data_IF_503468074198
#
_entry.id   IF_503468074198
#
_cell.length_a   1.000
_cell.length_b   1.000
_cell.length_c   1.000
_cell.angle_alpha   90.00
_cell.angle_beta   90.00
_cell.angle_gamma   90.00
#
_symmetry.space_group_name_H-M   'P 1'
#
loop_
_entity.id
_entity.type
_entity.pdbx_description
1 polymer ?
#
# COMPACT_ATOMS: atom_id res chain seq x y z
N UNK A 1 -71.67 -3.15 10.26
CA UNK A 1 -72.20 -1.74 10.11
C UNK A 1 -71.11 -1.10 9.28
N UNK A 2 -71.59 -0.30 7.99
CA UNK A 2 -70.97 0.83 7.25
C UNK A 2 -69.78 0.96 6.57
N UNK A 3 -69.60 0.74 5.68
CA UNK A 3 -68.34 0.93 4.95
C UNK A 3 -67.90 2.17 3.84
N UNK A 4 -66.84 2.61 3.63
CA UNK A 4 -66.03 3.15 3.11
C UNK A 4 -66.43 4.70 2.40
N UNK A 5 -65.47 5.80 2.27
CA UNK A 5 -66.08 6.96 1.29
C UNK A 5 -64.35 6.88 0.31
N UNK A 6 -64.31 6.43 -0.88
CA UNK A 6 -63.66 6.85 -1.81
C UNK A 6 -63.90 8.21 -2.11
N UNK A 7 -62.90 9.03 -2.48
CA UNK A 7 -62.86 10.54 -3.35
C UNK A 7 -61.66 10.28 -4.18
N UNK A 8 -61.76 10.36 -6.09
CA UNK A 8 -60.74 10.85 -6.88
C UNK A 8 -61.41 11.96 -7.37
N UNK A 9 -60.41 12.63 -7.79
CA UNK A 9 -60.32 13.75 -9.32
C UNK A 9 -58.71 13.57 -9.88
N UNK A 10 -58.19 13.72 -10.43
CA UNK A 10 -58.56 14.30 -12.58
C UNK A 10 -58.44 15.59 -12.42
N UNK A 11 -57.94 16.31 -13.04
CA UNK A 11 -57.00 16.30 -14.36
C UNK A 11 -56.46 17.59 -14.91
N UNK A 12 -55.24 17.71 -15.45
CA UNK A 12 -55.00 18.84 -16.55
C UNK A 12 -53.75 18.65 -16.74
N UNK A 13 -53.69 18.72 -18.41
CA UNK A 13 -52.96 18.31 -19.23
C UNK A 13 -52.35 19.71 -19.60
N UNK A 14 -50.57 19.49 -19.99
CA UNK A 14 -50.50 20.67 -21.19
C UNK A 14 -49.27 19.89 -21.91
N UNK A 15 -49.46 19.49 -23.50
CA UNK A 15 -48.65 19.40 -24.20
C UNK A 15 -48.09 20.91 -25.35
N UNK A 16 -47.18 20.96 -25.07
CA UNK A 16 -46.25 21.54 -26.74
C UNK A 16 -45.36 21.12 -27.03
N UNK A 17 -45.86 20.12 -28.23
CA UNK A 17 -44.86 19.95 -29.19
C UNK A 17 -44.67 21.05 -30.17
N UNK A 18 -43.45 21.55 -30.49
CA UNK A 18 -42.83 22.47 -31.98
C UNK A 18 -41.63 21.89 -32.56
N UNK A 19 -41.69 20.93 -33.25
CA UNK A 19 -40.53 20.80 -34.58
C UNK A 19 -40.34 21.41 -35.43
N UNK A 20 -39.23 21.46 -35.75
CA UNK A 20 -38.31 22.61 -36.74
C UNK A 20 -37.14 21.89 -37.51
N UNK A 21 -37.34 21.52 -39.15
CA UNK A 21 -36.52 21.06 -39.41
C UNK A 21 -35.14 22.19 -40.04
N UNK A 22 -33.99 21.43 -40.79
CA UNK A 22 -33.79 22.21 -42.01
C UNK A 22 -32.25 22.74 -42.50
N UNK A 23 -31.23 21.47 -42.49
CA UNK A 23 -30.40 21.77 -43.90
C UNK A 23 -29.42 22.58 -44.13
N UNK A 24 -28.40 21.83 -44.44
CA UNK A 24 -26.96 22.74 -45.11
C UNK A 24 -26.88 23.54 -46.17
N UNK A 25 -25.86 24.94 -46.65
CA UNK A 25 -25.24 24.76 -47.45
C UNK A 25 -23.82 25.77 -47.75
N UNK A 26 -23.25 25.29 -48.52
CA UNK A 26 -22.05 26.24 -48.34
C UNK A 26 -22.09 27.24 -49.45
N UNK A 27 -20.84 28.50 -49.28
CA UNK A 27 -20.59 29.10 -51.06
C UNK A 27 -18.98 30.23 -50.77
N UNK A 28 -18.29 29.76 -50.72
CA UNK A 28 -17.26 30.18 -51.16
C UNK A 28 -16.78 31.86 -51.37
N UNK A 29 -15.56 32.30 -51.35
CA UNK A 29 -14.79 33.10 -52.48
C UNK A 29 -14.28 34.25 -51.92
N UNK A 30 -13.07 35.04 -52.70
CA UNK A 30 -11.61 34.71 -52.63
C UNK A 30 -10.98 36.48 -52.54
N UNK A 31 -9.66 35.99 -52.34
CA UNK A 31 -8.70 37.09 -52.09
C UNK A 31 -8.51 38.60 -53.68
N UNK A 32 -7.63 39.34 -53.77
CA UNK A 32 -6.55 39.21 -53.38
C UNK A 32 -5.46 40.58 -53.25
N UNK A 33 -4.23 40.96 -53.52
CA UNK A 33 -2.98 40.94 -53.29
C UNK A 33 -1.93 42.14 -53.35
N UNK A 34 -1.06 42.00 -53.03
CA UNK A 34 0.40 42.85 -53.67
C UNK A 34 1.02 44.28 -52.49
N UNK A 35 2.25 44.22 -52.00
CA UNK A 35 3.70 44.30 -52.91
C UNK A 35 4.62 44.65 -51.40
N UNK A 36 5.49 43.92 -52.38
CA UNK A 36 7.09 44.18 -51.66
C UNK A 36 7.70 45.55 -51.85
N UNK A 37 9.01 46.09 -50.86
CA UNK A 37 10.83 46.05 -51.36
C UNK A 37 11.62 45.89 -50.76
N UNK A 38 12.92 45.64 -51.34
CA UNK A 38 13.80 45.42 -51.39
C UNK A 38 14.43 46.47 -50.76
N UNK A 39 15.83 46.36 -49.62
CA UNK A 39 16.90 46.83 -49.44
C UNK A 39 17.91 45.64 -48.23
N UNK A 40 18.89 45.61 -48.64
CA UNK A 40 20.26 45.21 -48.33
C UNK A 40 21.36 46.35 -48.14
N UNK A 41 22.46 46.29 -47.80
CA UNK A 41 22.41 45.49 -46.08
C UNK A 41 23.57 46.24 -45.31
N UNK A 42 23.93 46.77 -43.97
CA UNK A 42 24.65 46.79 -43.26
C UNK A 42 25.14 45.97 -41.81
N UNK A 43 26.04 44.89 -42.01
CA UNK A 43 27.11 45.11 -41.28
C UNK A 43 26.35 44.89 -39.59
N UNK A 44 26.88 44.17 -39.10
CA UNK A 44 27.65 43.51 -37.78
C UNK A 44 26.94 43.94 -36.04
N UNK A 45 26.26 42.59 -35.91
CA UNK A 45 26.96 42.24 -34.12
C UNK A 45 26.72 41.20 -34.01
N UNK A 46 27.16 40.21 -33.42
CA UNK A 46 27.48 38.86 -32.85
C UNK A 46 26.48 38.64 -31.74
N UNK A 47 26.30 37.12 -32.48
CA UNK A 47 24.89 36.48 -31.55
C UNK A 47 25.25 36.55 -30.04
N UNK A 48 24.81 37.06 -29.07
CA UNK A 48 24.63 36.63 -27.16
C UNK A 48 24.14 35.36 -27.54
N UNK A 49 24.46 34.14 -27.29
CA UNK A 49 24.31 32.91 -26.70
C UNK A 49 22.98 32.90 -25.59
N UNK A 50 21.96 32.46 -26.34
CA UNK A 50 20.41 32.02 -25.94
C UNK A 50 21.36 30.51 -24.75
N UNK A 51 21.44 30.67 -23.47
CA UNK A 51 21.32 29.92 -22.43
C UNK A 51 20.34 29.05 -22.10
N UNK A 52 19.96 27.73 -22.51
CA UNK A 52 18.68 27.03 -21.72
C UNK A 52 18.26 27.28 -20.47
N UNK A 53 17.27 27.52 -20.11
CA UNK A 53 16.87 27.72 -18.71
C UNK A 53 17.08 26.36 -18.25
N UNK A 54 17.89 26.05 -17.28
CA UNK A 54 17.57 24.44 -16.86
C UNK A 54 17.07 24.33 -15.84
N UNK A 55 15.84 23.37 -15.96
CA UNK A 55 15.37 23.46 -14.81
C UNK A 55 15.62 23.03 -13.41
N UNK A 56 15.13 23.55 -12.23
CA UNK A 56 15.99 22.90 -11.35
C UNK A 56 16.35 21.50 -11.03
N UNK A 57 17.21 20.56 -10.93
CA UNK A 57 17.60 19.45 -10.40
C UNK A 57 16.19 19.16 -9.14
N UNK A 58 16.15 17.97 -9.60
CA UNK A 58 15.02 17.43 -9.01
C UNK A 58 15.77 17.24 -7.34
N UNK A 59 15.12 17.19 -6.62
CA UNK A 59 15.78 16.94 -5.07
C UNK A 59 16.35 15.79 -4.88
N UNK A 60 17.64 15.91 -4.92
CA UNK A 60 18.72 15.02 -5.04
C UNK A 60 18.22 14.24 -3.42
N UNK A 61 17.28 13.22 -3.69
CA UNK A 61 17.80 12.16 -2.68
C UNK A 61 19.09 11.66 -1.73
N UNK A 62 19.02 11.87 -0.65
CA UNK A 62 20.45 11.29 -0.16
C UNK A 62 20.20 10.22 -0.21
N UNK A 63 22.48 9.87 -1.02
CA UNK A 63 22.40 8.80 -0.70
C UNK A 63 22.45 8.32 0.53
N UNK A 64 22.29 7.24 1.01
CA UNK A 64 21.75 6.86 2.42
C UNK A 64 23.17 6.67 2.89
N UNK A 65 23.54 6.84 4.05
CA UNK A 65 24.65 7.07 5.08
C UNK A 65 25.22 5.65 5.42
N UNK A 66 24.19 4.56 4.67
CA UNK A 66 24.81 3.23 5.05
C UNK A 66 25.33 2.19 4.04
N UNK A 67 25.95 1.62 4.16
CA UNK A 67 26.47 0.88 3.27
C UNK A 67 25.67 -0.05 2.80
N UNK A 68 25.12 -0.90 1.80
CA UNK A 68 24.13 -1.94 1.82
C UNK A 68 24.79 -3.35 2.69
N UNK A 69 23.02 -3.46 3.11
CA UNK A 69 22.88 -5.18 4.07
C UNK A 69 21.19 -5.39 3.72
N UNK A 70 21.34 -5.99 2.60
CA UNK A 70 20.16 -6.81 2.38
C UNK A 70 19.97 -7.98 3.20
N UNK A 71 20.71 -8.53 4.43
CA UNK A 71 20.60 -9.77 5.01
C UNK A 71 20.26 -8.50 6.27
N UNK A 72 20.03 -7.95 6.25
CA UNK A 72 19.65 -6.67 7.75
C UNK A 72 17.80 -6.82 7.94
N UNK A 73 17.51 -6.17 8.78
CA UNK A 73 16.36 -6.65 9.47
C UNK A 73 15.45 -5.53 8.75
N UNK A 74 13.91 -5.77 8.44
CA UNK A 74 13.23 -5.13 7.45
C UNK A 74 11.82 -4.56 9.10
N UNK A 75 11.49 -3.76 9.19
CA UNK A 75 10.42 -3.07 10.02
C UNK A 75 9.04 -3.33 9.18
N UNK A 76 8.07 -4.16 9.77
CA UNK A 76 6.90 -4.74 9.37
C UNK A 76 5.88 -3.89 10.40
N UNK A 77 5.45 -3.16 10.42
CA UNK A 77 4.47 -2.08 10.99
C UNK A 77 3.18 -2.44 11.30
N UNK A 78 2.53 -2.75 12.35
CA UNK A 78 1.52 -3.63 12.72
C UNK A 78 0.53 -2.44 13.60
N UNK A 79 -0.15 -1.64 12.72
CA UNK A 79 -1.36 -0.62 13.20
C UNK A 79 -2.38 -1.22 13.54
N UNK A 80 -3.48 -1.08 14.42
CA UNK A 80 -4.75 -1.44 13.99
C UNK A 80 -5.56 -0.04 14.72
N UNK A 81 -6.15 0.64 15.70
CA UNK A 81 -7.22 2.25 15.36
C UNK A 81 -6.23 3.22 14.54
N UNK A 82 -7.08 3.73 13.70
CA UNK A 82 -6.76 5.16 13.59
C UNK A 82 -7.77 5.79 14.00
N UNK A 83 -7.28 6.74 15.02
CA UNK A 83 -8.84 7.75 15.63
C UNK A 83 -8.22 7.84 17.17
N UNK A 84 -8.98 8.22 17.79
CA UNK A 84 -8.82 8.99 19.29
C UNK A 84 -9.65 8.15 20.58
N UNK A 85 -8.98 8.37 21.76
CA UNK A 85 -7.94 9.20 22.04
C UNK A 85 -6.29 7.84 21.60
N UNK A 86 -5.66 8.21 21.61
CA UNK A 86 -4.17 7.57 21.76
C UNK A 86 -3.89 6.67 22.82
N UNK A 87 -3.83 5.08 21.56
CA UNK A 87 -3.56 3.97 23.39
C UNK A 87 -3.05 3.52 22.54
N UNK A 88 -2.83 1.89 23.50
CA UNK A 88 -2.00 0.85 23.19
C UNK A 88 -2.02 0.26 21.49
N UNK A 89 -3.27 0.27 20.97
CA UNK A 89 -3.93 -0.33 19.96
C UNK A 89 -4.50 0.94 18.73
N UNK A 90 -4.22 2.43 18.95
CA UNK A 90 -5.03 3.32 18.67
C UNK A 90 -3.91 4.37 18.29
N UNK A 91 -3.57 4.70 17.18
CA UNK A 91 -2.76 6.04 16.66
C UNK A 91 -3.68 7.39 16.42
N UNK A 92 -3.23 8.21 16.79
CA UNK A 92 -3.70 9.22 16.13
C UNK A 92 -3.65 9.65 15.00
N UNK A 93 -4.51 10.59 13.93
CA UNK A 93 -4.11 10.71 12.50
C UNK A 93 -3.05 11.90 12.64
N UNK A 94 -2.69 12.55 13.59
CA UNK A 94 -1.50 13.39 13.50
C UNK A 94 -0.52 12.74 14.16
N UNK A 95 -0.57 11.83 15.00
CA UNK A 95 0.84 10.75 14.84
C UNK A 95 0.86 10.00 13.61
N UNK A 96 -0.14 9.37 13.16
CA UNK A 96 0.04 8.55 11.77
C UNK A 96 1.19 9.52 10.81
N UNK A 97 0.47 10.79 10.76
CA UNK A 97 1.33 11.58 10.00
C UNK A 97 3.01 11.56 10.35
N UNK A 98 3.03 12.04 11.56
CA UNK A 98 4.13 11.82 11.60
C UNK A 98 5.60 10.74 11.71
N UNK A 99 4.81 9.49 12.12
CA UNK A 99 5.01 8.28 11.61
C UNK A 99 5.50 8.05 9.99
N UNK A 100 4.85 8.63 9.07
CA UNK A 100 5.20 8.57 7.79
C UNK A 100 6.41 9.43 7.52
N UNK A 101 6.20 10.21 8.12
CA UNK A 101 7.29 11.74 8.08
C UNK A 101 8.63 11.16 8.32
N UNK A 102 8.51 10.16 9.95
CA UNK A 102 9.95 10.24 9.90
C UNK A 102 10.09 8.91 9.40
N UNK A 103 10.08 8.20 9.09
CA UNK A 103 9.55 7.03 8.17
C UNK A 103 10.54 7.60 6.98
N UNK A 104 10.07 8.23 6.26
CA UNK A 104 10.35 8.46 5.11
C UNK A 104 11.90 9.41 4.98
N UNK A 105 12.02 10.29 6.03
CA UNK A 105 13.56 11.20 6.68
C UNK A 105 14.66 10.38 6.63
N UNK A 106 14.39 9.17 7.95
CA UNK A 106 15.09 7.97 8.42
C UNK A 106 15.93 6.83 6.88
N UNK A 107 15.23 7.52 5.87
CA UNK A 107 15.54 6.77 4.31
C UNK A 107 14.57 5.10 3.90
N UNK A 108 12.93 5.56 4.73
CA UNK A 108 12.62 4.02 4.34
C UNK A 108 11.28 4.52 3.20
N UNK A 109 11.21 3.29 2.46
CA UNK A 109 10.21 3.48 1.49
C UNK A 109 9.15 2.46 1.62
N UNK A 110 7.73 2.28 1.30
CA UNK A 110 7.20 1.59 1.34
C UNK A 110 7.45 0.18 -0.14
N UNK A 111 7.38 -1.08 0.58
CA UNK A 111 7.43 -2.44 -0.01
C UNK A 111 6.08 -3.28 0.15
N UNK A 112 5.32 -3.77 -0.79
CA UNK A 112 4.31 -4.55 -0.43
C UNK A 112 4.91 -5.85 0.33
N UNK A 113 4.23 -6.07 1.30
CA UNK A 113 4.37 -7.29 1.85
C UNK A 113 4.81 -8.72 1.08
N UNK A 114 3.86 -9.02 -0.01
CA UNK A 114 4.65 -10.08 -1.20
C UNK A 114 5.89 -10.26 -1.66
N UNK A 115 6.27 -8.70 -2.14
CA UNK A 115 7.63 -8.38 -2.82
C UNK A 115 8.62 -8.38 -1.64
N UNK A 116 8.46 -8.05 0.04
CA UNK A 116 9.51 -8.42 0.37
C UNK A 116 9.32 -10.32 0.80
N UNK A 117 8.10 -10.55 0.81
CA UNK A 117 8.14 -12.25 1.32
C UNK A 117 8.55 -13.12 -0.21
N UNK A 118 8.77 -12.54 -0.93
CA UNK A 118 9.15 -13.33 -2.97
C UNK A 118 10.45 -12.93 -2.91
N UNK A 119 11.33 -12.28 -2.22
CA UNK A 119 12.30 -11.49 -2.03
C UNK A 119 12.85 -10.45 -3.65
N UNK A 120 11.38 -9.58 -3.67
CA UNK A 120 11.54 -8.65 -5.24
C UNK A 120 11.56 -7.37 -4.85
N UNK A 121 12.23 -6.74 -3.67
CA UNK A 121 12.64 -5.22 -3.55
C UNK A 121 13.59 -5.31 -4.37
N UNK A 122 13.08 -3.67 -4.85
CA UNK A 122 12.91 -3.17 -5.72
C UNK A 122 13.37 -1.47 -5.49
N UNK A 123 14.29 -1.35 -4.59
CA UNK A 123 14.97 0.37 -3.74
C UNK A 123 16.41 1.07 -4.28
N UNK A 124 15.92 2.07 -4.94
CA UNK A 124 17.53 2.51 -4.86
C UNK A 124 18.47 2.40 -3.59
N UNK A 125 19.75 2.83 -4.15
CA UNK A 125 20.90 2.36 -3.58
C UNK A 125 20.71 3.21 -2.07
N UNK A 126 21.03 2.36 -0.67
CA UNK A 126 21.37 3.21 0.47
C UNK A 126 19.76 3.37 1.06
N UNK A 127 18.76 3.24 0.63
CA UNK A 127 17.05 3.01 1.24
C UNK A 127 16.91 1.41 2.15
N UNK A 128 15.74 1.55 2.94
CA UNK A 128 15.31 0.42 3.33
C UNK A 128 14.01 0.22 3.10
N UNK A 129 13.75 -1.21 3.16
CA UNK A 129 12.05 -0.91 2.91
C UNK A 129 11.45 -1.12 4.55
N UNK A 130 10.33 -0.29 3.85
CA UNK A 130 8.90 -0.52 5.68
C UNK A 130 8.14 -1.10 4.98
N UNK A 131 7.15 -2.32 5.72
CA UNK A 131 6.19 -2.96 5.58
C UNK A 131 4.56 -2.09 6.25
N UNK A 132 3.82 -1.76 5.95
CA UNK A 132 2.41 -1.20 6.72
C UNK A 132 1.48 -2.06 6.67
N UNK A 133 1.04 -2.92 8.22
CA UNK A 133 0.41 -3.57 8.07
C UNK A 133 -1.07 -2.87 8.61
N UNK A 134 -1.98 -3.25 8.90
CA UNK A 134 -3.62 -2.62 9.44
C UNK A 134 -4.36 -3.93 9.84
N UNK A 135 -4.22 -4.03 11.39
CA UNK A 135 -5.31 -4.82 11.51
C UNK A 135 -6.91 -4.77 12.21
N UNK A 136 -7.70 -5.26 12.12
CA UNK A 136 -9.30 -5.51 12.02
C UNK A 136 -10.25 -4.30 10.99
N UNK A 137 -9.42 -4.07 10.09
CA UNK A 137 -10.06 -3.10 9.13
C UNK A 137 -11.25 -2.09 9.66
N UNK A 138 -10.68 -1.20 10.63
CA UNK A 138 -11.57 -0.05 11.17
C UNK A 138 -11.61 1.10 10.85
N UNK A 139 -12.94 1.81 10.60
CA UNK A 139 -13.06 3.37 10.01
C UNK A 139 -12.23 3.88 9.80
N UNK A 140 -11.03 4.13 10.57
CA UNK A 140 -10.19 4.67 10.54
C UNK A 140 -9.16 4.41 9.37
N UNK A 141 -8.85 3.22 9.34
CA UNK A 141 -8.01 3.02 7.96
C UNK A 141 -8.58 3.27 6.77
N UNK A 142 -9.63 3.06 6.42
CA UNK A 142 -10.33 3.67 5.38
C UNK A 142 -11.58 4.34 5.52
N UNK A 143 -11.92 5.36 5.61
CA UNK A 143 -13.34 6.16 5.37
C UNK A 143 -13.37 6.83 4.49
N UNK A 144 -15.07 6.96 4.16
CA UNK A 144 -15.11 7.35 2.84
C UNK A 144 -16.11 8.81 3.71
N UNK A 145 -15.77 10.19 3.29
CA UNK A 145 -17.19 11.25 3.78
C UNK A 145 -17.91 11.61 2.86
N UNK A 146 -18.44 12.53 2.78
CA UNK A 146 -19.48 12.99 1.93
C UNK A 146 -18.87 14.86 1.82
N UNK A 147 -18.43 14.62 0.58
CA UNK A 147 -17.42 15.89 -0.45
C UNK A 147 -18.92 16.53 -1.85
N UNK A 148 -19.72 17.62 -1.61
CA UNK A 148 -20.55 17.96 -2.60
C UNK A 148 -21.29 16.95 -3.17
N UNK A 149 -21.98 16.13 -2.59
CA UNK A 149 -22.14 14.68 -3.24
C UNK A 149 -21.94 13.65 -3.37
N UNK A 150 -20.62 13.43 -3.65
CA UNK A 150 -19.82 12.24 -3.57
C UNK A 150 -19.34 11.69 -2.85
N UNK A 151 -19.00 10.40 -2.41
CA UNK A 151 -18.13 10.12 -1.29
C UNK A 151 -16.93 10.00 -1.74
N UNK A 152 -15.85 10.56 -1.36
CA UNK A 152 -14.36 11.05 -1.09
C UNK A 152 -13.86 10.80 -0.03
N UNK A 153 -12.38 10.11 -0.25
CA UNK A 153 -11.69 9.36 0.99
C UNK A 153 -11.76 10.29 1.70
N UNK A 154 -11.68 10.13 3.06
CA UNK A 154 -11.32 10.85 4.10
C UNK A 154 -9.42 11.06 4.35
N UNK A 155 -9.43 12.41 4.36
CA UNK A 155 -7.85 12.85 4.52
C UNK A 155 -7.20 12.20 5.78
N UNK A 156 -7.97 11.78 6.78
CA UNK A 156 -8.04 11.76 8.38
C UNK A 156 -8.02 9.78 8.53
N UNK A 157 -8.34 9.51 7.18
CA UNK A 157 -8.05 8.05 7.32
C UNK A 157 -6.90 7.47 7.05
N UNK A 158 -6.14 6.16 7.26
CA UNK A 158 -4.85 6.06 6.89
C UNK A 158 -4.55 5.67 5.79
N UNK A 159 -5.62 5.36 4.68
CA UNK A 159 -5.50 5.42 3.15
C UNK A 159 -5.31 7.13 2.54
N UNK A 160 -6.35 8.20 3.33
CA UNK A 160 -6.33 9.11 2.75
C UNK A 160 -4.64 9.45 2.82
N UNK A 161 -4.32 9.18 4.10
CA UNK A 161 -2.55 10.01 4.47
C UNK A 161 -1.52 9.19 3.93
N UNK A 162 -1.66 8.10 3.49
CA UNK A 162 -0.77 7.41 2.94
C UNK A 162 -1.11 7.72 1.24
N UNK A 163 -1.94 8.19 0.63
CA UNK A 163 -2.15 8.39 -0.90
C UNK A 163 -1.48 10.15 -0.77
N UNK A 164 -2.11 10.61 0.08
CA UNK A 164 -1.66 12.22 0.10
C UNK A 164 -0.33 12.36 0.19
N UNK A 165 0.43 11.39 1.49
CA UNK A 165 1.76 11.52 1.02
C UNK A 165 2.43 10.91 0.03
N UNK A 166 2.21 10.06 -0.53
CA UNK A 166 3.24 9.26 -1.54
C UNK A 166 2.70 10.44 -2.87
N UNK A 167 1.26 11.33 -3.12
CA UNK A 167 1.38 12.30 -3.90
C UNK A 167 2.18 13.11 -3.91
N UNK A 168 2.94 13.96 -2.59
CA UNK A 168 3.65 14.58 -2.25
C UNK A 168 5.38 14.15 -2.44
N UNK A 169 5.21 12.74 -1.77
CA UNK A 169 6.90 12.00 -1.93
C UNK A 169 6.41 10.60 -2.81
N UNK A 170 6.39 10.81 -3.92
CA UNK A 170 6.46 9.93 -5.24
C UNK A 170 7.24 8.63 -4.90
N UNK A 171 8.24 9.05 -4.40
CA UNK A 171 9.40 7.52 -4.39
C UNK A 171 8.99 6.67 -2.71
N UNK A 172 8.33 7.36 -2.28
CA UNK A 172 7.84 6.71 -0.88
C UNK A 172 6.90 5.61 -1.25
N UNK A 173 5.89 5.79 -2.14
CA UNK A 173 4.91 4.40 -2.80
C UNK A 173 3.59 4.63 -1.97
N UNK A 174 2.72 3.82 -2.26
CA UNK A 174 1.35 3.66 -1.28
C UNK A 174 1.54 2.38 -0.92
N UNK A 175 2.19 1.44 -0.83
CA UNK A 175 1.94 -0.21 -0.38
C UNK A 175 1.77 -0.12 1.28
N UNK A 176 0.28 -1.07 1.29
CA UNK A 176 -0.18 -1.35 2.39
C UNK A 176 -1.12 -2.34 2.63
N UNK A 177 -1.05 -3.63 3.63
CA UNK A 177 -1.97 -4.39 3.89
C UNK A 177 -2.72 -4.40 4.66
N UNK A 178 -4.31 -4.71 4.35
CA UNK A 178 -5.09 -4.87 5.37
C UNK A 178 -5.72 -5.87 5.64
N UNK A 179 -5.77 -6.10 6.98
CA UNK A 179 -6.10 -7.53 7.48
C UNK A 179 -7.54 -7.13 7.65
N UNK A 180 -8.45 -7.85 6.96
CA UNK A 180 -10.27 -7.82 7.33
C UNK A 180 -10.50 -8.94 7.68
N UNK A 181 -11.38 -8.73 8.06
CA UNK A 181 -12.85 -9.48 8.54
C UNK A 181 -14.05 -9.16 8.26
N UNK A 182 -15.11 -10.23 8.48
CA UNK A 182 -16.27 -10.19 8.05
C UNK A 182 -17.86 -9.99 8.90
N UNK A 183 -18.77 -9.33 8.66
CA UNK A 183 -19.73 -9.16 7.43
C UNK A 183 -19.20 -7.71 7.27
N UNK A 184 -18.34 -6.53 8.15
CA UNK A 184 -18.51 -4.99 7.64
C UNK A 184 -17.10 -4.39 8.02
N UNK A 185 -16.18 -5.10 7.07
CA UNK A 185 -14.64 -4.66 7.17
C UNK A 185 -15.15 -3.04 6.94
N UNK A 186 -14.26 -2.22 7.45
CA UNK A 186 -13.83 -0.68 7.40
C UNK A 186 -15.19 0.22 7.72
N UNK A 187 -16.30 -0.76 8.71
CA UNK A 187 -17.15 0.27 9.43
C UNK A 187 -18.70 0.86 8.44
N UNK A 188 -18.20 0.71 7.13
CA UNK A 188 -19.48 1.22 6.31
C UNK A 188 -19.81 0.23 5.33
N UNK A 189 -20.90 -0.71 5.74
CA UNK A 189 -21.20 -1.66 4.39
C UNK A 189 -21.84 -1.22 3.54
N UNK A 190 -22.74 -0.12 3.28
CA UNK A 190 -22.71 0.51 2.07
C UNK A 190 -21.07 0.96 0.84
N UNK A 191 -20.27 0.80 1.33
CA UNK A 191 -19.47 1.11 0.45
C UNK A 191 -18.35 0.06 -0.07
N UNK A 192 -18.64 -1.29 1.06
CA UNK A 192 -17.73 -2.37 1.30
C UNK A 192 -16.88 -2.56 -0.11
N UNK A 193 -17.76 -2.39 -1.13
CA UNK A 193 -17.22 -3.18 -2.52
C UNK A 193 -16.38 -1.88 -2.98
N UNK A 194 -16.97 -0.53 -2.62
CA UNK A 194 -16.33 -0.14 -3.50
C UNK A 194 -14.65 0.68 -3.17
N UNK A 195 -14.45 0.11 -1.50
CA UNK A 195 -13.16 0.47 -0.85
C UNK A 195 -12.46 -1.01 -1.08
N UNK A 196 -12.96 -2.20 -1.09
CA UNK A 196 -12.01 -3.08 -1.86
C UNK A 196 -11.31 -3.00 -3.15
N UNK A 197 -12.56 -1.99 -3.98
CA UNK A 197 -11.76 -2.03 -5.48
C UNK A 197 -10.55 -0.96 -5.50
N UNK A 198 -11.14 0.26 -4.83
CA UNK A 198 -10.19 1.64 -4.26
C UNK A 198 -9.11 0.56 -3.47
N UNK A 199 -8.75 -0.20 -3.09
CA UNK A 199 -7.67 -0.22 -2.41
C UNK A 199 -6.67 -1.21 -3.42
N UNK A 200 -7.25 -2.02 -4.42
CA UNK A 200 -6.49 -2.82 -5.28
C UNK A 200 -6.01 -1.89 -6.24
N UNK A 201 -6.68 -0.95 -6.66
CA UNK A 201 -6.15 0.27 -7.49
C UNK A 201 -5.09 1.01 -7.06
N UNK A 202 -5.07 1.10 -6.29
CA UNK A 202 -4.15 2.13 -5.37
C UNK A 202 -2.73 0.73 -4.87
N UNK A 203 -2.64 -0.25 -5.44
CA UNK A 203 -1.48 -1.19 -5.03
C UNK A 203 -1.66 -1.19 -3.74
N UNK A 204 -2.51 -1.53 -3.04
CA UNK A 204 -2.66 -2.12 -1.65
C UNK A 204 -3.00 -3.20 -1.63
N UNK A 205 -3.13 -4.25 -0.58
CA UNK A 205 -3.36 -5.97 -0.14
C UNK A 205 -4.38 -5.60 0.42
N UNK A 206 -5.28 -6.57 0.64
CA UNK A 206 -6.87 -7.36 1.48
C UNK A 206 -5.90 -8.56 1.82
N UNK A 207 -5.59 -9.03 3.04
CA UNK A 207 -5.57 -9.73 3.60
C UNK A 207 -6.39 -10.99 4.55
N UNK A 208 -5.86 -12.22 5.08
CA UNK A 208 -6.89 -13.09 6.05
C UNK A 208 -6.89 -12.12 7.30
N UNK A 209 -7.95 -12.29 7.71
CA UNK A 209 -7.62 -12.01 9.72
C UNK A 209 -8.99 -12.93 10.04
N UNK A 210 -9.13 -14.38 9.24
CA UNK A 210 -10.06 -14.93 9.86
C UNK A 210 -11.54 -14.44 8.89
N UNK A 211 -12.28 -15.01 8.87
CA UNK A 211 -13.58 -14.67 8.99
C UNK A 211 -14.60 -13.61 9.53
N UNK A 212 -13.99 -14.31 10.49
CA UNK A 212 -14.74 -13.22 12.05
C UNK A 212 -13.83 -13.16 13.38
N UNK A 213 -12.60 -12.88 13.38
CA UNK A 213 -11.51 -12.89 13.81
C UNK A 213 -11.62 -13.83 14.72
N UNK A 214 -11.59 -14.99 14.47
CA UNK A 214 -11.43 -15.95 15.49
C UNK A 214 -10.46 -16.19 16.10
N UNK A 215 -9.86 -16.68 17.29
CA UNK A 215 -8.54 -17.18 18.13
C UNK A 215 -8.36 -18.28 17.25
N UNK A 216 -7.89 -18.82 16.46
CA UNK A 216 -7.13 -19.70 15.78
C UNK A 216 -6.68 -21.11 16.87
N UNK A 217 -6.10 -20.76 18.37
CA UNK A 217 -5.98 -21.84 19.01
C UNK A 217 -6.51 -22.49 19.43
N UNK A 218 -8.16 -21.80 19.77
CA UNK A 218 -9.06 -22.31 20.37
C UNK A 218 -10.22 -23.33 19.24
N UNK A 219 -9.63 -23.36 17.88
CA UNK A 219 -10.43 -24.19 17.08
C UNK A 219 -10.03 -25.64 16.71
N UNK A 220 -10.91 -26.54 16.28
CA UNK A 220 -10.31 -27.39 15.61
C UNK A 220 -9.95 -27.12 14.08
N UNK A 221 -9.27 -28.12 13.37
CA UNK A 221 -8.67 -28.24 12.82
C UNK A 221 -9.65 -27.91 11.19
N UNK A 222 -10.71 -28.35 11.51
CA UNK A 222 -12.09 -28.23 10.73
C UNK A 222 -12.60 -26.91 10.61
N UNK A 223 -12.59 -26.24 11.83
CA UNK A 223 -13.19 -24.21 12.01
C UNK A 223 -11.90 -23.50 11.89
N UNK A 224 -10.36 -23.73 11.72
CA UNK A 224 -9.54 -23.63 11.34
C UNK A 224 -9.81 -23.39 10.14
N UNK A 225 -9.80 -24.43 8.87
CA UNK A 225 -9.77 -24.21 7.57
C UNK A 225 -11.28 -23.58 7.47
N UNK A 226 -12.49 -23.74 8.08
CA UNK A 226 -13.22 -22.90 8.01
C UNK A 226 -13.50 -21.48 7.85
N UNK A 227 -12.57 -21.14 8.82
CA UNK A 227 -12.61 -19.72 9.21
C UNK A 227 -12.10 -18.89 7.90
N UNK A 228 -10.68 -19.24 7.82
CA UNK A 228 -9.57 -19.62 6.75
C UNK A 228 -10.39 -19.37 4.72
N UNK A 229 -10.89 -20.03 4.77
CA UNK A 229 -11.56 -20.44 4.12
C UNK A 229 -12.38 -19.08 3.39
N UNK A 230 -13.78 -19.56 4.60
CA UNK A 230 -15.01 -18.73 4.40
C UNK A 230 -14.14 -16.82 4.30
N UNK A 231 -13.04 -16.53 4.81
CA UNK A 231 -12.80 -15.11 4.36
C UNK A 231 -12.20 -15.01 3.17
N UNK A 232 -11.75 -15.93 2.50
CA UNK A 232 -11.28 -16.09 0.89
C UNK A 232 -12.95 -15.98 0.32
N UNK A 233 -13.83 -16.96 0.23
CA UNK A 233 -14.99 -16.65 -0.19
C UNK A 233 -15.82 -15.26 0.09
N UNK A 234 -15.62 -14.86 1.12
CA UNK A 234 -16.46 -13.33 1.30
C UNK A 234 -15.61 -12.12 0.11
N UNK A 235 -14.04 -12.61 0.56
CA UNK A 235 -13.19 -11.60 -0.46
C UNK A 235 -13.49 -11.45 -2.15
N UNK A 236 -13.92 -12.81 -2.19
CA UNK A 236 -14.08 -12.81 -3.65
C UNK A 236 -15.39 -12.86 -4.14
N UNK A 237 -16.68 -12.78 -3.23
CA UNK A 237 -18.03 -12.37 -3.58
C UNK A 237 -17.56 -10.53 -3.67
N UNK A 238 -16.80 -10.12 -3.52
CA UNK A 238 -16.42 -8.71 -3.29
C UNK A 238 -16.11 -8.49 -4.81
N UNK A 239 -14.50 -8.83 -4.75
CA UNK A 239 -13.61 -8.87 -5.92
C UNK A 239 -12.94 -10.51 -6.53
N UNK A 240 -14.25 -10.95 -7.35
CA UNK A 240 -14.10 -11.93 -8.46
C UNK A 240 -12.48 -12.04 -8.91
N UNK A 241 -11.79 -13.48 -8.77
CA UNK A 241 -10.66 -13.57 -8.68
C UNK A 241 -9.78 -13.45 -7.96
N UNK A 242 -10.02 -12.34 -6.85
CA UNK A 242 -8.68 -11.68 -6.37
C UNK A 242 -8.02 -12.82 -5.31
N UNK A 243 -7.00 -13.27 -5.07
CA UNK A 243 -6.07 -13.77 -4.55
C UNK A 243 -5.86 -13.48 -2.96
N UNK A 244 -6.20 -13.84 -1.70
CA UNK A 244 -5.49 -13.23 -0.64
C UNK A 244 -4.41 -14.53 -0.64
N UNK A 245 -3.49 -13.74 -0.20
CA UNK A 245 -1.96 -14.52 -0.16
C UNK A 245 -1.65 -14.08 1.42
N UNK A 246 -2.30 -13.08 2.31
CA UNK A 246 -1.80 -13.02 3.39
C UNK A 246 -2.34 -13.51 4.73
N UNK A 247 -1.65 -13.82 5.88
CA UNK A 247 -2.98 -14.00 6.95
C UNK A 247 -1.81 -13.09 8.11
N UNK A 248 -2.89 -12.18 8.94
CA UNK A 248 -2.49 -11.79 10.16
C UNK A 248 -3.22 -12.37 11.07
N UNK A 249 -2.73 -13.45 12.08
CA UNK A 249 -3.31 -13.82 12.91
C UNK A 249 -3.62 -13.17 14.50
N UNK A 250 -5.51 -13.42 14.03
CA UNK A 250 -6.15 -13.06 14.95
C UNK A 250 -5.02 -12.87 16.55
N UNK A 251 -5.51 -12.22 17.02
CA UNK A 251 -4.19 -12.29 18.55
C UNK A 251 -3.18 -12.78 18.75
N UNK A 252 -2.41 -12.95 17.53
CA UNK A 252 -1.35 -13.59 17.66
C UNK A 252 -1.10 -15.26 17.80
N UNK A 253 -2.98 -15.06 17.79
CA UNK A 253 -2.92 -16.80 18.26
C UNK A 253 -2.69 -17.99 16.94
N UNK A 254 -1.84 -18.99 17.18
CA UNK A 254 -1.47 -19.88 15.94
C UNK A 254 -2.32 -21.26 16.08
N UNK A 255 -2.69 -21.58 14.72
CA UNK A 255 -3.98 -22.93 15.10
C UNK A 255 -2.73 -23.70 15.76
N UNK A 256 -4.00 -24.90 16.50
CA UNK A 256 -2.79 -26.38 16.82
C UNK A 256 -1.69 -26.80 15.79
N UNK A 257 -2.80 -27.33 14.60
CA UNK A 257 -1.92 -27.34 13.36
C UNK A 257 -1.24 -26.33 12.88
N UNK A 258 -0.14 -25.93 13.06
CA UNK A 258 0.19 -24.90 12.18
C UNK A 258 0.26 -24.67 11.07
N UNK A 259 0.27 -25.78 10.23
CA UNK A 259 0.29 -25.86 8.69
C UNK A 259 -1.17 -25.25 8.23
N UNK A 260 -1.86 -25.05 8.85
CA UNK A 260 -3.19 -24.80 8.69
C UNK A 260 -3.81 -23.58 8.51
N UNK A 261 -2.85 -22.50 9.43
CA UNK A 261 -2.44 -21.06 9.18
C UNK A 261 -1.65 -20.76 7.73
N UNK A 262 -1.28 -21.78 7.04
CA UNK A 262 -0.44 -21.38 5.63
C UNK A 262 -1.37 -22.00 4.28
N UNK A 263 -1.61 -22.95 4.84
CA UNK A 263 -2.58 -23.79 3.56
C UNK A 263 -3.77 -24.87 4.38
N UNK A 264 -4.80 -24.58 3.36
CA UNK A 264 -5.79 -25.48 3.62
C UNK A 264 -7.41 -25.43 2.63
N UNK A 265 -8.35 -26.20 2.70
CA UNK A 265 -9.65 -25.90 2.27
C UNK A 265 -10.92 -26.50 2.96
N UNK A 266 -11.58 -25.86 2.50
CA UNK A 266 -13.16 -25.65 2.98
C UNK A 266 -14.58 -25.87 2.40
N UNK A 267 -14.84 -26.59 1.98
CA UNK A 267 -15.65 -26.91 1.01
C UNK A 267 -15.85 -26.38 -0.39
N UNK A 268 -14.78 -26.64 -0.87
CA UNK A 268 -14.41 -26.78 -2.32
C UNK A 268 -13.37 -25.33 -1.95
N UNK A 269 -13.46 -24.56 -1.32
CA UNK A 269 -13.00 -22.89 -1.54
C UNK A 269 -10.93 -23.25 -0.75
N UNK A 270 -10.26 -23.40 -1.39
CA UNK A 270 -8.79 -23.45 -0.62
C UNK A 270 -8.57 -22.02 -0.79
N UNK A 271 -7.09 -21.87 0.20
CA UNK A 271 -6.68 -20.85 0.74
C UNK A 271 -5.01 -21.19 0.52
N UNK A 272 -4.25 -20.39 0.61
CA UNK A 272 -2.57 -20.85 1.00
C UNK A 272 -2.31 -18.72 0.81
N UNK A 273 -2.06 -18.99 2.48
CA UNK A 273 -1.40 -17.91 2.65
C UNK A 273 -0.04 -17.70 2.35
N UNK A 274 0.92 -16.99 1.83
CA UNK A 274 2.08 -17.14 1.47
C UNK A 274 3.17 -15.86 2.78
N UNK A 275 2.35 -15.57 3.36
CA UNK A 275 2.95 -14.60 4.32
C UNK A 275 1.81 -15.11 5.50
N UNK A 276 2.55 -15.31 6.51
CA UNK A 276 1.78 -15.42 7.88
C UNK A 276 2.50 -14.45 9.24
N UNK A 277 1.54 -13.52 9.54
CA UNK A 277 2.22 -12.58 10.63
C UNK A 277 1.79 -12.69 12.18
N UNK A 278 2.88 -12.62 12.83
CA UNK A 278 2.84 -12.49 14.41
C UNK A 278 2.30 -11.24 14.98
N UNK A 279 2.27 -10.96 16.18
CA UNK A 279 2.10 -9.92 17.07
C UNK A 279 2.83 -9.84 17.72
N UNK A 280 2.61 -8.08 17.11
CA UNK A 280 4.34 -7.36 17.79
C UNK A 280 5.36 -7.78 18.89
N UNK A 281 6.49 -7.69 18.28
CA UNK A 281 7.44 -7.67 19.06
C UNK A 281 9.08 -6.72 18.41
N UNK A 282 9.83 -7.48 17.58
CA UNK A 282 10.27 -6.85 16.96
C UNK A 282 10.47 -6.90 15.48
N UNK A 283 11.62 -5.87 14.25
CA UNK A 283 11.99 -6.01 12.73
C UNK A 283 12.14 -7.59 12.25
N UNK A 284 11.52 -8.02 11.24
CA UNK A 284 11.55 -8.86 10.46
C UNK A 284 12.97 -9.63 10.15
N UNK A 285 13.35 -10.50 9.98
CA UNK A 285 14.35 -11.31 9.26
C UNK A 285 14.43 -10.66 7.57
N UNK A 286 15.60 -10.46 7.11
CA UNK A 286 15.97 -10.49 5.76
C UNK A 286 15.02 -11.83 4.97
N UNK A 287 13.93 -11.97 3.70
CA UNK A 287 13.99 -12.52 2.85
C UNK A 287 15.11 -13.62 2.01
N UNK A 288 16.38 -13.16 2.55
CA UNK A 288 17.62 -13.32 2.26
C UNK A 288 18.25 -14.60 2.91
N UNK A 289 17.94 -14.66 4.23
CA UNK A 289 18.41 -15.17 5.44
C UNK A 289 17.83 -16.63 6.23
N UNK A 290 18.70 -17.69 6.60
CA UNK A 290 18.04 -18.93 7.26
C UNK A 290 16.96 -18.51 7.93
N UNK A 291 17.15 -17.64 8.97
CA UNK A 291 15.82 -16.96 9.71
C UNK A 291 14.88 -16.73 9.27
N UNK A 292 14.92 -16.20 7.70
CA UNK A 292 13.55 -16.29 8.07
C UNK A 292 12.42 -16.94 7.86
N UNK A 293 11.27 -16.79 8.27
CA UNK A 293 9.90 -18.03 7.94
C UNK A 293 9.04 -17.04 7.71
N UNK A 294 8.24 -17.47 6.23
CA UNK A 294 7.36 -16.64 5.68
C UNK A 294 5.83 -17.23 6.34
N UNK A 295 5.96 -18.69 7.26
CA UNK A 295 4.96 -18.93 7.64
C UNK A 295 4.73 -17.81 9.39
N UNK A 296 5.91 -16.85 9.53
CA UNK A 296 5.69 -16.64 11.17
C UNK A 296 6.78 -15.71 11.64
N UNK A 297 6.34 -14.46 10.30
CA UNK A 297 6.97 -12.75 10.24
C UNK A 297 6.60 -12.13 11.76
N UNK A 298 7.39 -11.71 12.16
CA UNK A 298 6.83 -10.70 13.36
C UNK A 298 7.26 -9.71 12.63
N UNK A 299 6.04 -8.63 13.20
CA UNK A 299 5.78 -7.42 13.09
C UNK A 299 6.37 -6.29 14.29
N UNK A 300 6.62 -5.03 14.05
CA UNK A 300 7.09 -3.94 15.20
C UNK A 300 5.98 -3.59 15.10
N UNK A 301 4.92 -3.35 16.49
CA UNK A 301 3.89 -2.53 17.20
C UNK A 301 3.95 -0.93 16.79
N UNK A 302 3.52 -1.06 15.62
CA UNK A 302 2.99 0.81 15.44
C UNK A 302 2.67 1.79 16.43
N UNK A 303 2.96 1.65 17.78
CA UNK A 303 2.25 2.88 18.84
C UNK A 303 3.97 2.99 19.24
N UNK A 304 3.60 4.27 20.23
CA UNK A 304 4.45 4.60 20.65
C UNK A 304 5.20 3.97 21.64
N UNK A 305 6.54 3.56 22.21
CA UNK A 305 7.89 4.18 22.01
C UNK A 305 8.11 3.17 20.60
N UNK A 306 7.50 2.19 19.96
CA UNK A 306 8.64 1.40 19.42
C UNK A 306 8.95 1.32 18.33
N UNK A 307 8.47 2.75 17.47
CA UNK A 307 9.22 2.62 16.24
C UNK A 307 10.18 3.26 16.01
N UNK A 308 10.10 4.44 17.10
CA UNK A 308 11.19 5.47 17.36
C UNK A 308 12.23 4.72 18.50
N UNK A 309 12.13 3.65 19.26
CA UNK A 309 13.37 2.74 19.79
C UNK A 309 14.49 1.72 18.23
N UNK A 310 12.92 1.51 17.75
CA UNK A 310 13.79 0.29 16.52
C UNK A 310 14.50 1.81 15.65
N UNK A 311 14.31 2.10 15.10
CA UNK A 311 15.06 3.43 14.60
C UNK A 311 16.80 3.92 15.53
N UNK A 312 16.45 4.18 17.08
CA UNK A 312 17.17 4.33 17.19
C UNK A 312 18.25 3.30 17.39
N UNK A 313 17.69 2.05 17.51
CA UNK A 313 18.75 0.77 18.01
C UNK A 313 19.22 0.28 16.04
N UNK A 314 18.52 1.10 15.17
CA UNK A 314 19.34 0.66 13.64
C UNK A 314 20.52 2.26 13.89
N UNK A 315 19.93 3.40 14.20
CA UNK A 315 21.15 4.40 14.29
C UNK A 315 22.44 3.61 15.00
N UNK A 316 22.52 2.78 16.46
CA UNK A 316 23.16 2.80 17.00
C UNK A 316 24.02 1.06 16.80
N UNK A 317 23.61 0.22 15.67
CA UNK A 317 23.26 -0.62 14.93
C UNK A 317 23.47 -0.69 13.71
N UNK A 318 24.21 -0.03 13.20
CA UNK A 318 23.88 0.34 11.41
C UNK A 318 23.50 -0.95 10.53
N UNK A 319 24.96 -2.23 10.75
CA UNK A 319 25.03 -3.27 10.75
C UNK A 319 23.20 -4.85 10.68
N UNK A 320 22.49 -4.19 11.90
CA UNK A 320 21.18 -4.86 11.95
C UNK A 320 20.26 -4.30 10.97
N UNK A 321 20.42 -2.85 9.93
CA UNK A 321 19.59 -2.72 9.78
C UNK A 321 19.26 -2.66 8.04
N UNK A 322 18.44 -3.42 7.40
CA UNK A 322 18.27 -3.72 5.76
C UNK A 322 18.76 -2.45 4.96
N UNK A 323 19.45 -2.60 4.21
CA UNK A 323 19.77 -1.62 3.14
C UNK A 323 19.89 -2.18 1.81
N UNK A 324 19.04 -1.54 0.72
CA UNK A 324 19.01 -1.93 -0.38
C UNK A 324 20.47 -1.06 -1.41
N UNK A 325 21.01 -2.40 -2.42
CA UNK A 325 22.31 -2.05 -2.90
C UNK A 325 21.93 -1.36 -4.08
N UNK A 326 20.16 -1.24 -4.45
CA UNK A 326 19.85 -0.88 -5.30
C UNK A 326 19.57 -1.17 -6.60
N UNK A 327 19.78 -2.50 -6.99
CA UNK A 327 19.88 -3.83 -8.43
C UNK A 327 19.09 -4.89 -7.75
N UNK A 328 17.65 -4.67 -7.97
CA UNK A 328 16.71 -5.64 -7.54
C UNK A 328 17.18 -7.41 -7.52
N UNK A 329 18.16 -7.52 -9.43
CA UNK A 329 18.84 -8.81 -9.10
C UNK A 329 20.19 -8.96 -8.78
N UNK A 330 20.20 -8.23 -7.47
CA UNK A 330 21.67 -8.60 -7.03
C UNK A 330 21.58 -8.67 -5.23
N UNK A 331 22.19 -9.22 -4.69
CA UNK A 331 22.23 -9.18 -2.84
C UNK A 331 23.57 -8.83 -2.74
N UNK A 332 23.68 -7.28 -1.91
CA UNK A 332 24.64 -7.18 -1.44
C UNK A 332 25.07 -7.43 -0.13
N UNK A 333 25.99 -7.94 0.80
CA UNK A 333 25.90 -7.93 2.34
C UNK A 333 27.28 -8.09 2.73
N UNK A 334 27.57 -7.89 4.35
CA UNK A 334 29.01 -7.74 4.90
C UNK A 334 29.54 -9.34 4.62
N UNK A 335 30.44 -9.79 4.15
CA UNK A 335 31.29 -10.89 4.27
C UNK A 335 30.83 -11.81 5.58
N UNK A 336 31.07 -11.13 6.71
CA UNK A 336 30.63 -11.66 8.08
C UNK A 336 29.36 -12.64 8.28
N UNK A 337 28.07 -11.87 7.31
CA UNK A 337 27.00 -12.38 7.65
C UNK A 337 26.49 -13.61 6.01
N UNK A 338 27.70 -14.16 5.48
CA UNK A 338 27.69 -14.96 4.31
C UNK A 338 27.36 -16.26 4.68
N UNK A 339 27.21 -16.57 5.98
CA UNK A 339 26.75 -17.71 6.74
C UNK A 339 25.47 -17.61 7.22
N UNK A 340 24.73 -16.71 7.04
CA UNK A 340 23.44 -16.58 7.40
C UNK A 340 22.11 -16.96 6.12
N UNK A 341 23.20 -16.90 4.91
CA UNK A 341 22.14 -16.93 3.42
C UNK A 341 21.33 -18.60 3.38
N UNK A 342 20.16 -18.11 3.40
CA UNK A 342 19.56 -19.16 2.67
C UNK A 342 19.39 -19.25 1.28
N UNK A 343 20.34 -20.15 0.48
CA UNK A 343 20.97 -20.60 -0.98
C UNK A 343 19.45 -20.95 -1.61
N UNK A 344 18.63 -20.93 -1.37
CA UNK A 344 16.99 -21.31 -2.19
C UNK A 344 16.77 -20.06 -2.50
N UNK A 345 16.65 -19.30 -1.34
CA UNK A 345 15.91 -18.10 -1.58
C UNK A 345 16.64 -16.79 -2.22
N UNK A 346 18.25 -16.89 -2.59
CA UNK A 346 19.01 -16.44 -3.18
C UNK A 346 19.43 -16.82 -4.77
N UNK A 347 18.80 -18.33 -4.96
CA UNK A 347 18.66 -18.81 -6.18
C UNK A 347 18.32 -17.90 -6.96
N UNK A 348 19.46 -17.31 -8.25
CA UNK A 348 18.66 -16.47 -9.41
C UNK A 348 19.09 -15.31 -9.50
N UNK A 349 20.32 -14.61 -8.19
CA UNK A 349 20.35 -13.36 -8.05
C UNK A 349 22.15 -13.35 -8.02
N UNK A 350 22.61 -12.32 -8.20
CA UNK A 350 23.77 -12.11 -7.77
C UNK A 350 24.09 -11.62 -6.65
N UNK A 351 25.34 -12.33 -5.86
CA UNK A 351 26.04 -12.60 -4.45
C UNK A 351 26.83 -11.52 -4.41
N UNK A 352 26.77 -10.22 -3.98
CA UNK A 352 27.79 -9.77 -3.39
C UNK A 352 28.82 -9.76 -2.03
N UNK A 353 30.09 -9.96 -1.76
CA UNK A 353 30.32 -9.85 0.12
C UNK A 353 30.92 -9.17 -0.52
N UNK A 354 31.06 -8.18 0.65
CA UNK A 354 31.92 -7.24 0.41
C UNK A 354 32.93 -7.07 2.14
N UNK A 355 34.08 -6.66 2.34
CA UNK A 355 35.10 -6.34 4.06
C UNK A 355 34.76 -5.56 4.29
N UNK A 356 34.16 -5.25 5.31
CA UNK A 356 34.01 -3.86 5.90
C UNK A 356 33.89 -3.76 7.65
N UNK A 357 34.76 -3.64 8.26
CA UNK A 357 34.51 -3.24 9.91
C UNK A 357 33.23 -2.53 9.77
N UNK A 358 32.36 -2.56 10.64
CA UNK A 358 31.40 -1.67 11.04
C UNK A 358 32.30 0.11 11.11
N UNK A 359 31.97 0.93 11.01
CA UNK A 359 32.15 2.32 10.73
C UNK A 359 31.24 2.98 11.80
#
# INVERSE_FOLDING_TARGET
MRHPLVAAFLLALAVVLLSGCGQKQDDTNPGPPVSAPVHEPTTGSQPTGSNPSQAPPAPQVPKGPYQPNEAGRVMVLMYHNIGYPEAEWTRTPENFRQDLELLYREGYRLVSLLDYVSNNINLPEGYAPVILTFDDATQGQFNLIEEDGKPVIDPNSAVGMIKAFAEEHPDFGTAATFYSYYPNPFRQPQYKAEKYRMLVEMGMDIGNHTVGHQKLADLSDDKVQEALARHVEETQKILPGYQVDSLALPYGSRPKNQELAVTGEYNGVKYRNRAVLLVGSNPAPSPVVTKFDPAAIPRVRASDPYIGQWLDHFRQNPEDRYVSDGDPDTITIPDSKSGDLDMERVKGKNVILYSGEPK
#
